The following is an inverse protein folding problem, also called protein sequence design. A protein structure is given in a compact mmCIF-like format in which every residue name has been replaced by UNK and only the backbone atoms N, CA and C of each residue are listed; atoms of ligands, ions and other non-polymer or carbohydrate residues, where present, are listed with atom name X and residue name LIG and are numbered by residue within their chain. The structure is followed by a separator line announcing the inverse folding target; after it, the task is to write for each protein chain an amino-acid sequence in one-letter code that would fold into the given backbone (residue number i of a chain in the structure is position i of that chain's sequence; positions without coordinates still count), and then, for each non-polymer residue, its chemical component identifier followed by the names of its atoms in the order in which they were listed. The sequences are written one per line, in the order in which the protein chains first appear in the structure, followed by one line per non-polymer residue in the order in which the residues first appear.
data_IF_175087153212
#
_entry.id   IF_175087153212
#
_cell.length_a   1.000
_cell.length_b   1.000
_cell.length_c   1.000
_cell.angle_alpha   90.00
_cell.angle_beta   90.00
_cell.angle_gamma   90.00
#
_symmetry.space_group_name_H-M   'P 1'
#
loop_
_entity.id
_entity.type
_entity.pdbx_description
1 polymer ?
#
# COMPACT_ATOMS: atom_id res chain seq x y z
N UNK A 1 13.48 12.43 3.38
CA UNK A 1 12.35 12.06 4.87
C UNK A 1 11.78 10.53 4.70
N UNK A 2 11.53 9.83 5.89
CA UNK A 2 10.98 9.02 5.69
C UNK A 2 9.26 9.07 6.05
N UNK A 3 8.57 8.37 5.45
CA UNK A 3 7.21 8.72 5.24
C UNK A 3 6.88 7.81 6.85
N UNK A 4 7.78 6.54 6.84
CA UNK A 4 7.02 6.07 8.48
C UNK A 4 8.54 6.29 9.06
N UNK A 5 8.32 6.07 10.78
CA UNK A 5 9.76 5.67 11.56
C UNK A 5 9.89 4.16 11.26
N UNK A 6 11.83 4.26 11.28
CA UNK A 6 12.23 3.04 11.14
C UNK A 6 11.51 1.89 12.65
N UNK A 7 11.21 2.54 13.64
CA UNK A 7 10.62 1.53 14.50
C UNK A 7 9.05 0.81 13.97
N UNK A 8 8.59 1.89 13.40
CA UNK A 8 7.18 1.20 12.74
C UNK A 8 7.55 0.42 11.73
N UNK A 9 8.12 0.74 10.72
CA UNK A 9 8.72 -0.24 9.71
C UNK A 9 9.29 -1.49 9.81
N UNK A 10 10.29 -1.35 11.11
CA UNK A 10 10.47 -2.61 11.72
C UNK A 10 9.20 -3.86 12.15
N UNK A 11 8.11 -2.80 13.33
CA UNK A 11 7.10 -3.77 13.89
C UNK A 11 6.00 -4.29 12.32
N UNK A 12 5.79 -3.38 11.43
CA UNK A 12 4.84 -3.92 10.43
C UNK A 12 5.64 -5.03 9.71
N UNK A 13 7.12 -4.93 9.17
CA UNK A 13 7.56 -6.04 8.78
C UNK A 13 7.44 -7.07 9.40
N UNK A 14 7.52 -7.55 11.02
CA UNK A 14 7.43 -8.61 11.78
C UNK A 14 5.94 -8.89 12.02
N UNK A 15 5.09 -7.94 11.86
CA UNK A 15 3.62 -8.49 11.71
C UNK A 15 3.01 -9.22 10.11
N UNK A 16 3.74 -8.28 9.44
CA UNK A 16 3.83 -9.00 7.89
C UNK A 16 4.23 -10.45 7.83
N UNK A 17 5.26 -10.83 8.23
CA UNK A 17 6.05 -11.98 8.64
C UNK A 17 4.80 -13.24 9.52
N UNK A 18 4.74 -12.58 10.71
CA UNK A 18 3.81 -13.42 11.45
C UNK A 18 2.11 -13.90 10.36
N UNK A 19 1.84 -12.66 9.92
CA UNK A 19 0.65 -12.91 8.96
C UNK A 19 0.85 -14.05 7.79
N UNK A 20 1.94 -13.98 7.36
CA UNK A 20 2.44 -14.69 6.58
C UNK A 20 2.53 -16.01 6.64
N UNK A 21 3.20 -16.53 8.06
CA UNK A 21 2.72 -17.68 8.55
C UNK A 21 1.90 -18.25 8.91
N UNK A 22 0.94 -17.60 9.42
CA UNK A 22 -0.37 -18.00 9.71
C UNK A 22 -1.21 -18.77 8.99
N UNK A 23 -2.53 -19.23 9.64
CA UNK A 23 -3.11 -20.00 8.56
C UNK A 23 -4.37 -19.04 8.06
N UNK A 24 -4.13 -18.20 7.93
CA UNK A 24 -5.25 -16.72 7.97
C UNK A 24 -5.25 -16.97 6.41
N UNK A 25 -6.38 -17.01 5.38
CA UNK A 25 -6.31 -16.79 4.33
C UNK A 25 -5.67 -15.32 3.68
N UNK A 26 -5.13 -15.12 2.69
CA UNK A 26 -4.40 -14.35 2.03
C UNK A 26 -4.71 -14.09 0.31
N UNK A 27 -5.47 -13.32 -0.05
CA UNK A 27 -5.61 -12.87 -1.43
C UNK A 27 -4.04 -12.51 -2.16
N UNK A 28 -4.25 -12.57 -3.09
CA UNK A 28 -3.49 -11.75 -4.19
C UNK A 28 -3.22 -10.32 -3.98
N UNK A 29 -2.17 -9.20 -3.95
CA UNK A 29 -2.35 -8.24 -3.74
C UNK A 29 -2.87 -7.38 -5.06
N UNK A 30 -2.24 -8.03 -6.61
CA UNK A 30 -2.62 -7.48 -7.68
C UNK A 30 -2.61 -8.86 -9.11
N UNK A 31 -2.91 -8.20 -10.17
CA UNK A 31 -2.92 -9.59 -11.08
C UNK A 31 -1.54 -10.01 -11.54
N UNK A 32 -0.37 -9.08 -11.32
CA UNK A 32 1.09 -9.20 -11.23
C UNK A 32 1.72 -9.56 -10.44
N UNK A 33 1.64 -9.37 -9.56
CA UNK A 33 2.30 -10.42 -7.70
C UNK A 33 1.57 -11.35 -7.43
N UNK A 34 2.37 -11.98 -7.17
CA UNK A 34 1.55 -13.73 -6.75
C UNK A 34 1.98 -13.33 -4.83
N UNK A 35 2.94 -12.64 -4.81
CA UNK A 35 3.57 -12.75 -3.05
C UNK A 35 3.48 -11.11 -3.03
N UNK A 36 2.62 -11.40 -1.28
CA UNK A 36 2.44 -10.09 -0.83
C UNK A 36 0.69 -10.49 0.18
N UNK A 37 0.64 -9.40 1.01
CA UNK A 37 -0.53 -8.92 1.54
C UNK A 37 -1.04 -7.66 1.18
N UNK A 38 -2.61 -8.36 1.39
CA UNK A 38 -3.44 -7.03 1.60
C UNK A 38 -3.73 -6.91 2.89
N UNK A 39 -3.80 -5.31 2.64
CA UNK A 39 -3.96 -4.68 4.24
C UNK A 39 -4.74 -4.89 4.33
N UNK A 40 -6.53 -4.95 3.91
CA UNK A 40 -7.62 -5.13 4.50
C UNK A 40 -7.53 -6.00 4.82
N UNK A 41 -6.71 -7.59 4.85
CA UNK A 41 -7.09 -8.87 5.44
C UNK A 41 -5.83 -8.56 6.52
N UNK A 42 -5.03 -8.12 6.84
CA UNK A 42 -4.64 -7.93 8.09
C UNK A 42 -4.84 -6.90 9.36
N UNK A 43 -6.15 -6.04 8.81
CA UNK A 43 -7.19 -5.44 9.32
C UNK A 43 -6.79 -4.05 9.30
N UNK A 44 -6.01 -3.89 8.25
CA UNK A 44 -5.42 -2.39 8.33
C UNK A 44 -6.42 -1.05 7.58
N UNK A 45 -7.46 -1.25 7.04
CA UNK A 45 -8.29 -0.78 6.41
C UNK A 45 -8.27 0.60 7.20
N UNK A 46 -8.95 0.48 8.59
CA UNK A 46 -9.11 2.11 9.20
C UNK A 46 -7.66 2.77 9.70
N UNK A 47 -6.57 2.02 9.40
CA UNK A 47 -5.03 2.48 8.91
C UNK A 47 -4.88 3.40 7.83
N UNK A 48 -5.13 2.87 6.91
CA UNK A 48 -5.17 3.20 5.22
C UNK A 48 -6.19 4.70 5.02
N UNK A 49 -7.10 4.51 5.84
CA UNK A 49 -8.39 5.41 5.69
C UNK A 49 -7.77 7.04 6.10
N UNK A 50 -7.05 6.47 7.67
CA UNK A 50 -6.54 7.61 8.32
C UNK A 50 -5.63 8.57 7.64
N UNK A 51 -4.40 7.18 7.09
CA UNK A 51 -3.13 8.06 6.27
C UNK A 51 -3.62 8.67 4.83
N UNK A 52 -4.86 7.98 4.39
CA UNK A 52 -5.17 8.79 3.14
C UNK A 52 -5.84 10.21 3.27
N UNK A 53 -6.82 10.36 4.47
CA UNK A 53 -7.66 11.36 4.64
C UNK A 53 -6.86 12.11 5.01
N UNK A 54 -5.72 11.85 6.36
CA UNK A 54 -5.18 13.03 7.28
C UNK A 54 -3.79 13.72 6.23
N UNK A 55 -3.05 12.69 5.49
CA UNK A 55 -1.81 12.87 4.67
C UNK A 55 -1.54 13.13 3.41
N UNK A 56 -2.14 11.85 2.36
CA UNK A 56 -2.08 11.72 1.40
C UNK A 56 -3.35 12.79 0.78
N UNK A 57 -4.22 13.01 0.87
CA UNK A 57 -4.79 14.00 0.42
C UNK A 57 -4.16 15.07 0.26
N UNK A 58 -4.15 15.95 1.89
CA UNK A 58 -3.73 17.14 1.18
C UNK A 58 -1.96 17.03 0.49
N UNK A 59 -1.36 16.14 0.63
CA UNK A 59 -0.14 15.97 -0.13
C UNK A 59 -0.55 15.81 -1.66
N UNK A 60 -1.43 15.50 -2.35
CA UNK A 60 -1.95 15.13 -3.56
C UNK A 60 -2.48 16.34 -3.79
N UNK A 61 -3.49 17.47 -3.21
CA UNK A 61 -4.02 18.34 -3.65
C UNK A 61 -2.85 19.65 -3.59
N UNK A 62 -1.87 19.54 -2.48
CA UNK A 62 -0.38 20.46 -2.84
C UNK A 62 0.24 20.17 -3.83
N UNK A 63 0.28 19.02 -4.52
CA UNK A 63 1.52 18.85 -5.95
C UNK A 63 0.86 18.64 -6.82
N UNK A 64 -0.61 18.55 -7.08
CA UNK A 64 -1.33 18.59 -8.46
C UNK A 64 -2.58 19.60 -8.06
N UNK A 65 -3.17 20.02 -7.33
CA UNK A 65 -3.78 20.87 -7.47
C UNK A 65 -5.54 20.04 -7.43
N UNK A 66 -6.27 21.23 -6.50
CA UNK A 66 -7.61 20.83 -6.18
C UNK A 66 -8.20 20.44 -7.39
N UNK A 67 -8.37 20.94 -8.69
CA UNK A 67 -8.65 20.82 -9.60
C UNK A 67 -8.51 19.14 -10.51
N UNK A 68 -7.29 19.02 -10.01
CA UNK A 68 -7.13 17.65 -10.60
C UNK A 68 -7.49 16.65 -9.40
N UNK A 69 -7.53 16.70 -8.06
CA UNK A 69 -7.79 15.78 -7.43
C UNK A 69 -9.07 15.83 -7.12
N UNK A 70 -9.96 17.02 -7.35
CA UNK A 70 -11.25 16.94 -7.00
C UNK A 70 -11.63 17.17 -5.36
N UNK A 71 -12.79 18.13 -6.11
CA UNK A 71 -13.61 18.48 -3.90
C UNK A 71 -13.34 17.62 -2.72
N UNK A 72 -13.60 16.16 -3.27
CA UNK A 72 -14.36 15.21 -2.73
C UNK A 72 -12.48 14.64 -2.14
N UNK A 73 -11.30 14.84 -2.87
CA UNK A 73 -10.47 14.13 -2.76
C UNK A 73 -10.42 12.68 -3.22
N UNK A 74 -9.14 12.04 -2.97
CA UNK A 74 -9.16 10.60 -3.00
C UNK A 74 -9.86 9.79 -1.98
N UNK A 75 -11.04 9.23 -2.53
CA UNK A 75 -12.24 8.76 -1.47
C UNK A 75 -12.36 6.93 -1.50
N UNK A 76 -10.95 6.93 -2.41
CA UNK A 76 -11.23 4.51 -2.29
C UNK A 76 -9.87 4.56 -2.15
N UNK A 77 -9.27 3.24 -1.59
CA UNK A 77 -7.81 2.87 -1.32
C UNK A 77 -7.97 1.18 -1.76
N UNK A 78 -6.93 0.84 -2.44
CA UNK A 78 -6.56 -0.73 -2.50
C UNK A 78 -5.11 -0.95 -2.48
N UNK A 79 -4.81 -1.18 -1.02
CA UNK A 79 -3.47 -1.11 -0.30
C UNK A 79 -2.79 -2.58 0.13
N UNK A 80 -1.74 -2.80 -0.63
CA UNK A 80 -0.94 -3.89 -0.29
C UNK A 80 0.51 -3.76 -0.03
N UNK A 81 1.22 -4.86 0.49
CA UNK A 81 2.62 -5.44 0.67
C UNK A 81 3.12 -5.94 -0.55
N UNK A 82 4.06 -5.40 -1.22
CA UNK A 82 4.17 -6.46 -2.26
C UNK A 82 6.14 -7.35 -1.45
N UNK A 83 6.14 -8.36 -1.85
CA UNK A 83 6.81 -9.48 -1.14
C UNK A 83 8.16 -9.68 -2.18
N UNK A 84 9.43 -9.47 -2.38
CA UNK A 84 10.86 -9.49 -3.60
C UNK A 84 11.48 -10.49 -2.58
N UNK A 85 11.56 -11.82 -3.31
CA UNK A 85 12.80 -12.76 -3.08
C UNK A 85 13.67 -13.28 -3.98
N UNK A 86 14.87 -13.74 -3.99
CA UNK A 86 15.25 -14.46 -5.14
C UNK A 86 14.56 -15.68 -5.70
N UNK A 87 14.26 -15.65 -6.73
CA UNK A 87 13.65 -16.99 -7.21
C UNK A 87 11.64 -16.69 -7.35
N UNK A 88 11.79 -15.39 -6.64
CA UNK A 88 10.04 -15.25 -6.68
C UNK A 88 9.88 -14.07 -7.89
N UNK A 89 8.98 -13.44 -8.07
CA UNK A 89 8.14 -12.57 -9.03
C UNK A 89 9.50 -11.38 -9.07
N UNK A 90 10.58 -11.81 -9.86
CA UNK A 90 11.53 -10.58 -9.74
C UNK A 90 11.25 -9.71 -10.76
N UNK A 91 10.09 -9.84 -11.62
CA UNK A 91 9.88 -8.81 -12.93
C UNK A 91 8.70 -8.66 -12.48
N UNK A 92 8.52 -7.22 -13.07
CA UNK A 92 6.76 -6.21 -12.94
C UNK A 92 6.91 -5.86 -14.61
N UNK A 93 6.14 -6.27 -15.39
CA UNK A 93 5.55 -6.43 -16.81
C UNK A 93 5.56 -4.86 -16.86
N UNK A 94 5.62 -4.11 -18.04
CA UNK A 94 5.15 -2.76 -17.82
C UNK A 94 3.19 -2.67 -17.83
N UNK A 95 2.89 -1.60 -17.06
CA UNK A 95 1.49 -2.04 -16.83
C UNK A 95 0.94 -0.39 -16.14
N UNK A 96 -0.67 -0.15 -15.88
CA UNK A 96 -0.64 0.88 -15.60
C UNK A 96 -1.40 0.49 -14.11
N UNK A 97 -1.42 0.74 -12.77
CA UNK A 97 -1.93 1.01 -11.83
C UNK A 97 -3.57 1.44 -11.91
N UNK A 98 -4.49 0.74 -11.17
CA UNK A 98 -6.02 0.73 -11.97
C UNK A 98 -5.87 2.20 -10.64
N UNK A 99 -5.82 2.91 -10.76
CA UNK A 99 -5.06 4.19 -9.70
C UNK A 99 -5.13 5.90 -10.29
N UNK A 100 -5.98 6.86 -9.57
CA UNK A 100 -5.44 8.10 -10.27
C UNK A 100 -4.01 8.06 -9.77
N UNK A 101 -3.64 7.98 -8.27
CA UNK A 101 -2.57 7.86 -7.85
C UNK A 101 -1.96 6.82 -7.19
N UNK A 102 -0.61 6.69 -7.49
CA UNK A 102 -0.01 5.65 -6.92
C UNK A 102 1.20 5.94 -5.33
N UNK A 103 0.99 5.26 -4.41
CA UNK A 103 1.59 5.42 -3.06
C UNK A 103 2.51 4.62 -3.09
N UNK A 104 3.55 4.66 -3.35
CA UNK A 104 4.81 3.37 -3.14
C UNK A 104 6.06 4.13 -1.89
N UNK A 105 5.70 3.48 -0.75
CA UNK A 105 7.12 3.06 0.24
C UNK A 105 7.55 1.96 0.19
N UNK A 106 8.97 1.89 0.83
CA UNK A 106 9.75 1.36 0.52
C UNK A 106 9.82 0.60 2.48
N UNK A 107 9.70 -0.69 2.59
CA UNK A 107 9.66 -0.95 3.87
C UNK A 107 11.02 -2.03 4.15
#
# INVERSE_FOLDING_TARGET
MSVFTNDFCTQFIEELKHFEASPMPKGRPNTMNNYGILLDELGFTSFIDELRNQYLNPLAQALYGEEYIGATGLDSHKAFVVSYKIDQDVDLDYHYDNAEITFNVSL
#
